data_IF_650758131539
#
_entry.id   IF_650758131539
#
_cell.length_a   1.000
_cell.length_b   1.000
_cell.length_c   1.000
_cell.angle_alpha   90.00
_cell.angle_beta   90.00
_cell.angle_gamma   90.00
#
_symmetry.space_group_name_H-M   'P 1'
#
loop_
_entity.id
_entity.type
_entity.pdbx_description
1 polymer ?
#
# COMPACT_ATOMS: atom_id res chain seq x y z
N UNK A 1 3.24 -6.59 14.63
CA UNK A 1 5.00 -6.21 13.78
C UNK A 1 5.81 -7.09 13.27
N UNK A 2 5.86 -7.96 14.48
CA UNK A 2 6.86 -9.25 13.86
C UNK A 2 6.32 -10.08 12.58
N UNK A 3 4.91 -10.40 12.43
CA UNK A 3 4.40 -10.62 11.47
C UNK A 3 4.57 -9.95 10.05
N UNK A 4 4.65 -8.63 9.48
CA UNK A 4 5.04 -7.36 9.01
C UNK A 4 6.21 -7.66 8.51
N UNK A 5 7.48 -7.55 9.55
CA UNK A 5 8.78 -8.24 8.93
C UNK A 5 8.96 -9.43 8.51
N UNK A 6 8.49 -9.97 8.95
CA UNK A 6 8.31 -11.77 8.12
C UNK A 6 7.97 -11.70 6.73
N UNK A 7 6.81 -10.93 6.29
CA UNK A 7 6.29 -10.64 4.79
C UNK A 7 7.54 -9.95 4.12
N UNK A 8 7.89 -8.69 4.77
CA UNK A 8 9.27 -7.96 3.93
C UNK A 8 10.34 -8.71 4.01
N UNK A 9 10.74 -9.65 4.86
CA UNK A 9 12.39 -10.15 4.65
C UNK A 9 11.72 -11.63 3.60
N UNK A 10 10.26 -11.78 3.70
CA UNK A 10 9.87 -13.05 2.35
C UNK A 10 10.12 -12.44 0.98
N UNK A 11 9.79 -11.17 0.85
CA UNK A 11 9.57 -10.18 -0.34
C UNK A 11 11.02 -9.90 -1.04
N UNK A 12 12.02 -9.29 -0.16
CA UNK A 12 13.35 -9.11 -0.02
C UNK A 12 13.64 -11.15 -1.06
N UNK A 13 13.56 -12.01 -0.48
CA UNK A 13 14.14 -13.05 -0.84
C UNK A 13 13.93 -13.27 -2.47
N UNK A 14 12.28 -13.05 -2.78
CA UNK A 14 11.99 -13.22 -3.83
C UNK A 14 12.08 -12.24 -4.58
N UNK A 15 12.19 -11.30 -4.11
CA UNK A 15 12.99 -9.64 -5.38
C UNK A 15 14.79 -10.71 -5.74
N UNK A 16 15.49 -10.84 -4.75
CA UNK A 16 16.83 -11.44 -4.83
C UNK A 16 16.76 -12.59 -5.96
N UNK A 17 16.13 -13.68 -5.61
CA UNK A 17 16.12 -14.39 -6.50
C UNK A 17 15.19 -14.31 -7.52
N UNK A 18 14.39 -13.55 -8.24
CA UNK A 18 13.76 -13.33 -9.39
C UNK A 18 15.42 -12.14 -10.34
N UNK A 19 15.89 -11.53 -9.64
CA UNK A 19 17.08 -10.86 -9.98
C UNK A 19 18.27 -12.09 -10.63
N UNK A 20 18.71 -13.36 -9.38
CA UNK A 20 19.24 -14.13 -9.79
C UNK A 20 19.32 -15.13 -11.24
N UNK A 21 17.81 -15.30 -11.11
CA UNK A 21 17.05 -15.85 -12.08
C UNK A 21 17.14 -14.96 -13.53
N UNK A 22 16.74 -13.67 -13.81
CA UNK A 22 17.28 -13.18 -14.59
C UNK A 22 18.63 -12.90 -15.25
N UNK A 23 19.24 -12.91 -14.56
CA UNK A 23 20.54 -12.97 -14.13
C UNK A 23 21.13 -13.84 -15.39
N UNK A 24 21.30 -15.27 -14.94
CA UNK A 24 21.70 -16.64 -15.05
C UNK A 24 20.68 -16.92 -16.70
N UNK A 25 19.63 -15.71 -16.99
CA UNK A 25 18.38 -16.85 -17.66
C UNK A 25 18.08 -18.11 -17.71
N UNK A 26 17.67 -18.55 -16.22
CA UNK A 26 17.39 -19.38 -15.27
C UNK A 26 16.10 -19.43 -15.79
N UNK A 27 15.13 -20.27 -16.45
CA UNK A 27 13.77 -20.16 -16.40
C UNK A 27 13.06 -21.33 -15.42
N UNK A 28 13.83 -22.49 -15.05
CA UNK A 28 13.13 -22.71 -14.02
C UNK A 28 13.79 -22.44 -12.48
N UNK A 29 14.45 -21.88 -12.39
CA UNK A 29 14.41 -20.87 -10.98
C UNK A 29 13.55 -19.63 -11.51
N UNK A 30 12.94 -18.92 -12.34
CA UNK A 30 12.02 -18.29 -12.61
C UNK A 30 10.73 -18.41 -12.23
N UNK A 31 10.37 -19.64 -12.62
CA UNK A 31 8.93 -20.93 -12.70
C UNK A 31 9.25 -21.00 -10.90
N UNK A 32 10.30 -21.19 -10.23
CA UNK A 32 10.14 -21.45 -8.55
C UNK A 32 9.47 -19.47 -8.19
N UNK A 33 10.63 -18.87 -8.31
CA UNK A 33 10.31 -17.54 -8.24
C UNK A 33 8.48 -17.33 -7.95
N UNK A 34 8.12 -17.30 -9.80
CA UNK A 34 6.25 -17.16 -9.88
C UNK A 34 5.53 -18.15 -9.02
N UNK A 35 5.76 -19.07 -8.76
CA UNK A 35 5.29 -19.98 -8.24
C UNK A 35 4.99 -19.53 -6.22
N UNK A 36 6.60 -19.20 -5.76
CA UNK A 36 6.14 -18.60 -4.74
C UNK A 36 5.53 -16.79 -4.33
N UNK A 37 5.78 -16.56 -5.74
CA UNK A 37 4.60 -14.87 -5.73
C UNK A 37 3.45 -15.37 -5.96
N UNK A 38 2.92 -16.32 -6.57
CA UNK A 38 1.60 -16.68 -6.57
C UNK A 38 0.82 -17.18 -5.29
N UNK A 39 1.79 -18.13 -4.46
CA UNK A 39 1.60 -18.28 -3.69
C UNK A 39 1.22 -17.44 -2.44
N UNK A 40 2.11 -16.47 -2.48
CA UNK A 40 2.52 -15.18 -1.46
C UNK A 40 1.07 -14.66 -1.10
N UNK A 41 0.72 -14.05 -2.68
CA UNK A 41 -0.34 -13.89 -2.77
C UNK A 41 -1.76 -14.57 -3.04
N UNK A 42 -1.86 -16.01 -2.34
CA UNK A 42 -3.06 -17.08 -2.71
C UNK A 42 -4.15 -16.30 -2.08
N UNK A 43 -4.26 -15.79 -0.60
CA UNK A 43 -5.13 -15.52 0.16
C UNK A 43 -5.38 -13.77 -0.39
N UNK A 44 -5.21 -13.00 -1.15
CA UNK A 44 -5.87 -11.72 -2.05
C UNK A 44 -6.65 -11.88 -2.69
N UNK A 45 -7.62 -11.49 -2.60
CA UNK A 45 -8.96 -11.71 -3.49
C UNK A 45 -8.59 -10.62 -5.07
N UNK A 46 -8.25 -9.88 -4.61
CA UNK A 46 -7.83 -8.72 -5.32
C UNK A 46 -6.67 -9.01 -6.40
N UNK A 47 -5.60 -9.96 -6.50
CA UNK A 47 -4.68 -10.61 -7.14
C UNK A 47 -4.97 -11.96 -7.90
N UNK A 48 -6.98 -12.27 -7.92
CA UNK A 48 -6.64 -13.55 -8.24
C UNK A 48 -6.80 -13.76 -9.80
N UNK A 49 -7.82 -12.71 -10.27
CA UNK A 49 -7.41 -12.70 -11.53
C UNK A 49 -6.13 -12.73 -12.43
N UNK A 50 -5.24 -11.82 -11.70
CA UNK A 50 -4.13 -11.73 -12.24
C UNK A 50 -2.80 -13.10 -12.20
N UNK A 51 -3.51 -13.63 -11.05
CA UNK A 51 -2.75 -15.16 -10.72
C UNK A 51 -3.13 -15.99 -11.66
N UNK A 52 -5.06 -15.79 -11.76
CA UNK A 52 -5.78 -17.13 -12.88
C UNK A 52 -4.91 -16.58 -14.04
N UNK A 53 -4.75 -15.56 -14.76
CA UNK A 53 -4.13 -15.17 -16.16
C UNK A 53 -2.48 -15.58 -16.61
N UNK A 54 -1.57 -15.38 -15.03
CA UNK A 54 -0.35 -15.66 -14.64
C UNK A 54 -0.58 -17.59 -14.58
N UNK A 55 -1.33 -18.12 -14.49
CA UNK A 55 -1.65 -19.68 -14.84
C UNK A 55 -1.51 -20.11 -16.10
N UNK A 56 -2.72 -19.62 -16.64
CA UNK A 56 -2.88 -19.61 -18.19
C UNK A 56 -1.62 -19.88 -18.98
N UNK A 57 -0.99 -18.64 -18.70
CA UNK A 57 -0.11 -17.68 -19.89
C UNK A 57 1.45 -18.64 -19.58
N UNK A 58 1.56 -18.88 -18.43
CA UNK A 58 3.11 -19.22 -18.11
C UNK A 58 3.75 -19.99 -18.76
N UNK A 59 2.90 -21.50 -19.36
CA UNK A 59 3.30 -22.29 -20.17
C UNK A 59 3.83 -22.11 -21.01
N UNK A 60 3.43 -21.12 -22.16
CA UNK A 60 3.94 -20.49 -23.28
C UNK A 60 4.89 -19.47 -22.81
N UNK A 61 5.42 -19.53 -21.83
CA UNK A 61 6.91 -18.67 -22.03
C UNK A 61 8.57 -19.20 -21.62
N UNK A 62 8.89 -19.12 -23.05
CA UNK A 62 10.26 -20.20 -23.08
C UNK A 62 11.67 -19.70 -22.59
N UNK A 63 11.41 -17.91 -21.65
CA UNK A 63 13.06 -17.53 -20.91
C UNK A 63 12.40 -17.21 -19.78
N UNK A 64 13.22 -16.53 -18.86
CA UNK A 64 13.13 -16.21 -17.24
C UNK A 64 12.60 -14.77 -17.61
N UNK A 65 12.88 -13.86 -18.62
CA UNK A 65 12.51 -12.24 -18.83
C UNK A 65 11.20 -12.12 -19.01
N UNK A 66 10.82 -13.35 -20.43
CA UNK A 66 9.13 -12.90 -20.33
C UNK A 66 8.21 -13.64 -19.44
N UNK A 67 8.95 -14.81 -18.72
CA UNK A 67 7.82 -15.55 -17.35
C UNK A 67 8.29 -14.26 -16.41
N UNK A 68 8.68 -13.92 -16.12
CA UNK A 68 8.82 -13.00 -14.63
C UNK A 68 7.91 -11.36 -15.40
N UNK A 69 8.26 -10.97 -16.60
CA UNK A 69 7.17 -9.86 -17.30
C UNK A 69 5.80 -10.23 -16.80
N UNK A 70 5.54 -11.02 -17.30
CA UNK A 70 4.11 -12.02 -17.44
C UNK A 70 3.68 -11.64 -15.45
N UNK A 71 5.07 -12.18 -14.73
CA UNK A 71 4.00 -12.02 -13.32
C UNK A 71 3.63 -10.95 -12.71
N UNK A 72 5.00 -9.90 -13.37
CA UNK A 72 5.10 -8.59 -13.20
C UNK A 72 4.06 -7.91 -13.71
N UNK A 73 3.08 -7.42 -14.95
CA UNK A 73 2.39 -7.17 -15.43
C UNK A 73 0.86 -7.38 -15.09
N UNK A 74 0.91 -8.88 -14.55
CA UNK A 74 -0.59 -9.75 -14.46
C UNK A 74 -0.88 -9.36 -13.14
N UNK A 75 0.08 -9.74 -12.03
CA UNK A 75 -0.10 -9.86 -10.73
C UNK A 75 0.23 -8.69 -9.75
N UNK A 76 1.94 -7.91 -10.04
CA UNK A 76 1.86 -7.00 -9.21
C UNK A 76 1.56 -5.41 -9.84
N UNK A 77 1.63 -5.06 -11.27
CA UNK A 77 1.65 -3.65 -11.64
C UNK A 77 -0.15 -3.62 -11.24
N UNK A 78 -1.00 -3.80 -11.55
CA UNK A 78 -2.37 -3.96 -10.55
C UNK A 78 -2.44 -3.26 -9.41
N UNK A 79 -1.35 -3.66 -8.70
CA UNK A 79 -1.44 -3.36 -6.97
C UNK A 79 -0.36 -2.56 -6.91
N UNK A 80 -0.02 -1.95 -7.96
CA UNK A 80 1.30 -1.04 -7.84
C UNK A 80 0.56 0.07 -8.67
N UNK A 81 -0.65 0.07 -9.27
CA UNK A 81 -1.41 0.95 -9.41
C UNK A 81 -2.26 1.37 -7.95
N UNK A 82 -2.86 0.13 -7.63
CA UNK A 82 -4.24 0.49 -6.76
C UNK A 82 -3.22 1.47 -5.22
N UNK A 83 -1.51 0.92 -5.06
CA UNK A 83 -0.84 1.73 -3.55
C UNK A 83 -1.09 3.24 -4.51
N UNK A 84 -0.37 3.60 -5.20
CA UNK A 84 -0.53 4.86 -6.13
C UNK A 84 -1.62 5.82 -6.00
N UNK A 85 -2.52 5.29 -6.22
CA UNK A 85 -4.29 6.00 -5.91
C UNK A 85 -4.03 6.34 -4.38
N UNK A 86 -4.21 5.33 -3.51
CA UNK A 86 -3.96 5.56 -1.88
C UNK A 86 -2.98 6.62 -1.65
N UNK A 87 -1.51 6.42 -2.10
CA UNK A 87 -0.83 7.49 -1.61
C UNK A 87 -1.35 8.69 -1.97
N UNK A 88 -1.58 9.09 -3.50
CA UNK A 88 -2.21 10.63 -4.16
C UNK A 88 -3.47 10.83 -3.38
N UNK A 89 -4.06 9.46 -3.07
CA UNK A 89 -5.17 10.29 -2.21
C UNK A 89 -4.72 11.16 -0.60
N UNK A 90 -3.72 10.42 0.15
CA UNK A 90 -3.40 10.56 1.29
C UNK A 90 -2.42 12.11 0.51
N UNK A 91 -2.17 12.06 -0.02
CA UNK A 91 -0.90 13.32 -0.65
C UNK A 91 -2.22 14.62 -0.91
N UNK A 92 -3.22 13.83 -1.26
CA UNK A 92 -4.01 15.25 -1.47
C UNK A 92 -4.78 16.23 -0.50
N UNK A 93 -4.91 15.01 0.52
CA UNK A 93 -5.50 15.02 1.98
C UNK A 93 -5.20 15.63 2.82
N UNK A 94 -3.43 15.93 2.43
CA UNK A 94 -2.04 16.66 3.07
C UNK A 94 -2.21 18.20 2.55
N UNK A 95 -2.51 17.95 1.23
CA UNK A 95 -2.24 19.52 0.48
C UNK A 95 -3.13 20.01 1.32
N UNK A 96 -4.31 19.60 0.97
CA UNK A 96 -5.69 20.49 1.58
C UNK A 96 -5.69 20.74 3.26
N UNK A 97 -5.45 19.83 4.02
CA UNK A 97 -5.24 19.83 5.50
C UNK A 97 -4.22 21.31 5.41
N UNK A 98 -3.07 21.33 4.86
CA UNK A 98 -1.74 22.45 4.70
C UNK A 98 -2.49 24.00 3.77
N UNK A 99 -3.52 23.52 2.88
CA UNK A 99 -3.74 24.77 2.23
C UNK A 99 -4.80 25.25 3.13
N UNK A 100 -5.98 24.70 3.88
CA UNK A 100 -7.08 24.90 4.82
C UNK A 100 -6.87 25.48 6.10
N UNK A 101 -5.60 25.10 6.89
CA UNK A 101 -5.25 25.20 8.27
C UNK A 101 -3.72 25.29 8.26
N UNK A 102 -3.36 26.72 7.99
CA UNK A 102 -2.07 27.14 9.29
C UNK A 102 -2.20 26.68 10.60
N UNK A 103 -1.50 25.76 10.90
CA UNK A 103 -1.55 25.21 12.50
C UNK A 103 -1.70 26.26 13.29
N UNK A 104 -1.72 27.21 13.38
CA UNK A 104 -1.31 29.06 14.39
C UNK A 104 -2.99 28.66 14.46
N UNK A 105 -4.09 28.97 13.42
CA UNK A 105 -5.21 28.53 13.61
C UNK A 105 -6.17 27.73 14.40
N UNK A 106 -6.27 26.53 13.59
CA UNK A 106 -6.36 25.24 14.67
C UNK A 106 -6.29 25.25 16.40
N UNK A 107 -5.24 25.78 16.87
CA UNK A 107 -4.87 25.90 18.52
C UNK A 107 -5.63 27.15 18.69
N UNK A 108 -5.57 28.51 17.49
CA UNK A 108 -6.32 29.25 18.48
C UNK A 108 -8.00 29.41 18.26
N UNK A 109 -8.40 28.77 17.28
CA UNK A 109 -10.46 27.92 17.11
C UNK A 109 -10.50 27.45 18.59
N UNK A 110 -9.68 26.35 19.22
CA UNK A 110 -9.91 25.60 20.13
C UNK A 110 -9.64 26.23 21.51
N UNK A 111 -8.87 27.15 21.31
CA UNK A 111 -8.62 28.01 22.36
C UNK A 111 -9.99 29.20 22.75
N UNK A 112 -10.05 29.38 21.59
CA UNK A 112 -11.51 30.08 21.55
C UNK A 112 -12.84 29.62 22.01
N UNK A 113 -13.38 28.32 21.39
CA UNK A 113 -14.15 27.26 21.67
C UNK A 113 -13.93 27.39 23.47
N UNK A 114 -12.74 27.08 23.76
CA UNK A 114 -12.60 26.64 25.35
C UNK A 114 -12.92 27.56 25.80
N UNK A 115 -12.66 28.88 25.95
CA UNK A 115 -12.93 29.93 26.76
C UNK A 115 -14.41 30.39 26.64
N UNK A 116 -14.74 30.53 24.96
CA UNK A 116 -16.45 30.40 25.05
C UNK A 116 -17.35 29.75 26.08
N UNK A 117 -16.74 28.49 26.12
CA UNK A 117 -17.77 27.57 26.61
C UNK A 117 -17.58 28.04 28.49
N UNK A 118 -16.45 28.04 28.59
CA UNK A 118 -16.12 28.17 30.26
C UNK A 118 -16.84 29.24 30.50
N UNK A 119 -16.51 30.84 29.58
CA UNK A 119 -17.64 31.86 29.90
C UNK A 119 -18.96 31.57 30.15
N UNK A 120 -19.40 30.87 28.73
CA UNK A 120 -21.06 30.73 29.27
C UNK A 120 -20.96 29.66 30.65
N UNK A 121 -20.49 28.45 31.10
CA UNK A 121 -20.17 28.04 32.50
C UNK A 121 -20.22 29.03 33.56
N UNK A 122 -19.01 29.85 33.50
CA UNK A 122 -19.26 30.93 34.87
C UNK A 122 -20.48 31.74 35.25
N UNK A 123 -21.06 32.12 33.47
CA UNK A 123 -22.36 33.07 33.20
C UNK A 123 -23.59 32.29 33.96
N UNK A 124 -23.38 30.89 33.59
CA UNK A 124 -24.82 30.13 34.09
C UNK A 124 -24.51 29.63 35.89
N UNK A 125 -23.51 30.02 36.65
CA UNK A 125 -23.20 29.79 37.78
C UNK A 125 -23.42 31.02 38.42
N UNK A 126 -23.31 32.39 37.80
CA UNK A 126 -23.47 33.66 38.36
C UNK A 126 -24.61 34.55 38.10
N UNK A 127 -25.33 33.76 36.96
CA UNK A 127 -26.27 34.24 36.73
C UNK A 127 -27.88 33.93 36.47
N UNK A 128 -27.77 32.82 37.55
CA UNK A 128 -29.07 32.54 38.45
C UNK A 128 -30.44 32.96 37.37
N UNK A 129 -30.85 31.34 36.51
CA UNK A 129 -32.09 31.91 35.72
C UNK A 129 -31.89 32.62 34.36
#
# INVERSE_FOLDING_TARGET
EMAAFGRLARLDGLRHDAGEALAQGDLSAARSVTDRLAALYKHREDTRWGRDRLTELRGDQFDAEALLGLAESEVLAPLDRAATREVEAAARQVAAVTALVPLALADVAAALSSNLRMIRRIAEIYGGR
#
